data_IF_050255862832
#
_entry.id   IF_050255862832
#
_cell.length_a   1.000
_cell.length_b   1.000
_cell.length_c   1.000
_cell.angle_alpha   90.00
_cell.angle_beta   90.00
_cell.angle_gamma   90.00
#
_symmetry.space_group_name_H-M   'P 1'
#
loop_
_entity.id
_entity.type
_entity.pdbx_description
1 polymer ?
#
# COMPACT_ATOMS: atom_id res chain seq x y z
N UNK A 1 29.87 -4.42 -1.41
CA UNK A 1 29.07 -3.83 -0.90
C UNK A 1 27.60 -4.10 -1.62
N UNK A 2 26.59 -4.87 -1.24
CA UNK A 2 25.83 -5.47 -2.70
C UNK A 2 24.88 -3.92 -2.18
N UNK A 3 24.68 -2.99 -2.93
CA UNK A 3 23.47 -1.89 -3.17
C UNK A 3 22.28 -2.73 -3.24
N UNK A 4 21.74 -3.14 -2.45
CA UNK A 4 20.38 -3.76 -2.11
C UNK A 4 19.59 -2.46 -2.83
N UNK A 5 19.20 -2.28 -3.87
CA UNK A 5 18.03 -1.50 -4.19
C UNK A 5 16.52 -1.97 -3.55
N UNK A 6 16.06 -1.23 -2.57
CA UNK A 6 14.87 -1.26 -1.73
C UNK A 6 13.97 -1.95 -2.84
N UNK A 7 13.19 -2.93 -3.01
CA UNK A 7 12.05 -3.45 -3.65
C UNK A 7 11.10 -2.47 -3.37
N UNK A 8 10.57 -1.44 -3.40
CA UNK A 8 9.75 -0.96 -2.55
C UNK A 8 8.36 -1.19 -3.47
N UNK A 9 7.36 -1.86 -3.18
CA UNK A 9 6.00 -2.31 -4.13
C UNK A 9 4.72 -2.10 -3.01
N UNK A 10 3.57 -2.27 -3.28
CA UNK A 10 2.55 -1.76 -2.06
C UNK A 10 1.35 -3.48 -2.84
N UNK A 11 0.92 -3.39 -1.12
CA UNK A 11 -0.17 -4.64 -1.27
C UNK A 11 -1.73 -4.18 -0.31
N UNK A 12 -2.40 -4.64 -0.99
CA UNK A 12 -3.71 -4.33 -0.63
C UNK A 12 -4.10 -5.48 0.71
N UNK A 13 -4.27 -4.69 1.90
CA UNK A 13 -4.60 -5.67 2.83
C UNK A 13 -6.33 -5.39 3.27
N UNK A 14 -6.66 -6.69 3.69
CA UNK A 14 -7.77 -6.45 4.26
C UNK A 14 -7.72 -6.78 6.15
N UNK A 15 -8.49 -5.39 6.65
CA UNK A 15 -8.06 -5.17 8.10
C UNK A 15 -9.75 -5.72 8.29
N UNK A 16 -9.80 -6.20 9.93
CA UNK A 16 -10.93 -6.04 10.13
C UNK A 16 -11.11 -4.28 10.76
N UNK A 17 -12.78 -4.40 10.00
CA UNK A 17 -13.20 -3.06 9.86
C UNK A 17 -13.39 -1.97 11.36
N UNK A 18 -12.41 -1.01 11.33
CA UNK A 18 -11.98 0.18 11.80
C UNK A 18 -13.60 0.33 12.57
N UNK A 19 -13.49 0.31 13.92
CA UNK A 19 -15.13 0.60 14.53
C UNK A 19 -15.26 2.19 14.44
N UNK A 20 -15.87 2.05 13.05
CA UNK A 20 -16.73 3.71 12.62
C UNK A 20 -17.88 3.95 12.24
N UNK A 21 -17.12 3.08 10.97
CA UNK A 21 -17.88 3.36 9.50
C UNK A 21 -19.11 2.45 9.62
N UNK A 22 -18.40 1.30 9.27
CA UNK A 22 -19.47 0.25 8.67
C UNK A 22 -18.83 -1.48 9.56
N UNK A 23 -18.95 -2.01 10.73
CA UNK A 23 -18.68 -2.91 11.34
C UNK A 23 -18.93 -4.21 10.58
N UNK A 24 -19.66 -4.25 9.48
CA UNK A 24 -20.18 -5.32 8.61
C UNK A 24 -19.00 -5.68 7.23
N UNK A 25 -18.53 -4.60 6.97
CA UNK A 25 -17.48 -4.53 5.71
C UNK A 25 -16.14 -4.17 5.74
N UNK A 26 -15.44 -5.22 5.41
CA UNK A 26 -14.08 -5.13 5.18
C UNK A 26 -13.42 -3.62 5.01
N UNK A 27 -12.38 -3.27 5.80
CA UNK A 27 -11.41 -2.30 5.28
C UNK A 27 -10.36 -2.35 4.67
N UNK A 28 -10.58 -1.67 3.55
CA UNK A 28 -8.68 -2.15 2.82
C UNK A 28 -7.99 -1.21 3.08
N UNK A 29 -6.40 -1.89 3.34
CA UNK A 29 -5.58 -1.06 4.01
C UNK A 29 -4.08 -1.06 2.82
N UNK A 30 -3.60 -0.01 2.76
CA UNK A 30 -2.82 -0.48 1.49
C UNK A 30 -1.62 -0.25 2.45
N UNK A 31 -0.58 -1.75 2.20
CA UNK A 31 0.47 -1.85 2.59
C UNK A 31 1.90 -1.28 1.96
N UNK A 32 2.53 -0.31 2.73
CA UNK A 32 4.10 -0.61 2.05
C UNK A 32 5.17 -1.22 2.55
N UNK A 33 5.34 -2.04 1.33
CA UNK A 33 6.63 -3.35 1.32
C UNK A 33 7.61 -2.68 0.96
N UNK A 34 8.82 -2.81 1.76
CA UNK A 34 10.22 -2.88 1.03
C UNK A 34 10.58 -4.32 1.52
N UNK A 35 11.10 -4.80 0.16
CA UNK A 35 11.75 -6.09 -0.44
C UNK A 35 10.78 -7.27 0.25
N UNK A 36 9.41 -7.16 0.46
CA UNK A 36 8.40 -7.67 0.48
C UNK A 36 8.26 -7.99 2.14
N UNK A 37 8.39 -6.79 2.68
CA UNK A 37 8.66 -6.83 4.04
C UNK A 37 7.74 -5.40 4.26
N UNK A 38 6.20 -5.39 5.31
CA UNK A 38 5.66 -4.65 5.41
C UNK A 38 6.75 -3.94 6.24
N UNK A 39 6.86 -2.00 5.94
CA UNK A 39 7.37 -1.21 6.71
C UNK A 39 6.66 -0.42 7.29
N UNK A 40 5.59 -0.58 6.10
CA UNK A 40 4.76 0.82 7.03
C UNK A 40 2.93 0.49 6.28
N UNK A 41 1.88 0.86 7.41
CA UNK A 41 1.12 0.35 6.70
C UNK A 41 0.70 1.60 6.48
N UNK A 42 0.12 2.38 5.03
CA UNK A 42 -0.53 3.28 4.39
C UNK A 42 -1.90 3.59 4.54
N UNK A 43 -2.23 4.85 4.73
CA UNK A 43 -3.13 5.00 5.12
C UNK A 43 -5.12 3.94 4.52
N UNK A 44 -5.61 4.38 6.08
CA UNK A 44 -7.01 3.17 5.88
C UNK A 44 -7.78 3.32 5.31
N UNK A 45 -8.44 3.09 4.21
CA UNK A 45 -9.61 3.38 3.49
C UNK A 45 -10.44 3.14 3.34
N UNK A 46 -11.32 4.14 4.64
CA UNK A 46 -12.82 3.50 4.83
C UNK A 46 -13.29 3.29 3.23
N UNK A 47 -14.66 2.64 3.26
CA UNK A 47 -15.82 2.38 2.07
C UNK A 47 -14.97 2.00 0.57
N UNK A 48 -13.47 1.91 0.65
CA UNK A 48 -12.77 1.33 -0.83
C UNK A 48 -13.74 0.00 -1.02
N UNK A 49 -13.90 -0.20 -2.28
CA UNK A 49 -14.07 -1.09 -3.20
C UNK A 49 -12.23 -1.60 -3.37
N UNK A 50 -12.43 -3.22 -3.57
CA UNK A 50 -10.96 -4.01 -3.54
C UNK A 50 -10.39 -3.55 -5.07
N UNK A 51 -11.20 -3.02 -6.12
CA UNK A 51 -11.05 -2.22 -7.41
C UNK A 51 -10.56 -0.74 -7.04
N UNK A 52 -10.98 0.03 -6.02
CA UNK A 52 -10.60 1.05 -6.04
C UNK A 52 -9.27 0.93 -4.83
N UNK A 53 -8.91 -0.28 -4.12
CA UNK A 53 -7.57 -0.23 -3.11
C UNK A 53 -6.46 -0.62 -4.46
N UNK A 54 -7.14 -1.24 -5.18
CA UNK A 54 -6.28 -1.85 -6.45
C UNK A 54 -5.41 -0.53 -6.93
N UNK A 55 -6.10 0.16 -7.30
CA UNK A 55 -5.76 1.37 -8.19
C UNK A 55 -5.15 2.28 -7.66
N UNK A 56 -5.02 2.62 -5.99
CA UNK A 56 -4.49 2.97 -4.95
C UNK A 56 -3.18 2.90 -4.92
N UNK A 57 -3.14 1.50 -5.08
CA UNK A 57 -1.71 0.81 -4.67
C UNK A 57 -0.36 0.76 -5.50
N UNK A 58 -1.53 0.81 -7.08
CA UNK A 58 -0.95 1.12 -8.19
C UNK A 58 -0.63 2.24 -8.27
N UNK A 59 -0.99 3.10 -7.87
CA UNK A 59 -0.70 4.66 -8.28
C UNK A 59 0.42 5.16 -7.36
N UNK A 60 0.52 4.90 -5.94
CA UNK A 60 1.06 4.55 -5.00
C UNK A 60 2.85 3.89 -5.34
N UNK A 61 2.80 3.15 -5.81
CA UNK A 61 3.69 2.50 -6.42
C UNK A 61 4.49 2.94 -7.55
N UNK A 62 3.65 3.52 -8.33
CA UNK A 62 4.55 4.21 -9.89
C UNK A 62 5.08 5.42 -8.78
N UNK A 63 4.37 6.25 -7.75
CA UNK A 63 4.84 7.74 -7.31
C UNK A 63 5.64 7.34 -6.34
N UNK A 64 6.62 6.20 -5.49
CA UNK A 64 7.49 5.41 -5.43
C UNK A 64 8.69 5.23 -6.65
N UNK A 65 8.47 4.70 -7.09
CA UNK A 65 8.95 4.02 -8.51
C UNK A 65 9.45 5.69 -9.21
N UNK A 66 8.82 6.62 -9.24
CA UNK A 66 8.94 7.82 -9.71
C UNK A 66 10.28 8.64 -8.88
N UNK A 67 10.23 8.86 -7.53
CA UNK A 67 10.13 9.23 -6.36
C UNK A 67 11.81 8.54 -6.57
N UNK A 68 12.33 7.05 -6.16
CA UNK A 68 13.66 6.51 -6.19
C UNK A 68 14.00 6.18 -7.59
N UNK A 69 12.86 6.37 -8.66
CA UNK A 69 13.76 5.91 -10.05
C UNK A 69 14.00 7.57 -10.60
N UNK A 70 14.49 8.73 -9.84
CA UNK A 70 15.59 9.26 -10.21
C UNK A 70 16.99 9.30 -10.12
N UNK A 71 17.19 7.78 -10.78
CA UNK A 71 18.95 8.06 -11.08
C UNK A 71 19.26 9.39 -11.69
N UNK A 72 20.14 10.39 -11.65
CA UNK A 72 20.83 11.07 -12.32
C UNK A 72 21.77 10.54 -13.09
#
# INVERSE_FOLDING_TARGET
>A
MIEENPNVSYEIRVSAGKSGSDPTQPDWEVAELENGVVIDNADIYDNLTYAEAQQIAGMWTKKKEEAEGAPE
#
